data_IF_837496998291
#
_entry.id   IF_837496998291
#
_cell.length_a   1.000
_cell.length_b   1.000
_cell.length_c   1.000
_cell.angle_alpha   90.00
_cell.angle_beta   90.00
_cell.angle_gamma   90.00
#
_symmetry.space_group_name_H-M   'P 1'
#
loop_
_entity.id
_entity.type
_entity.pdbx_description
1 polymer ?
#
# COMPACT_ATOMS: atom_id res chain seq x y z
N UNK A 1 -5.64 0.10 36.41
CA UNK A 1 -5.93 -0.49 34.86
C UNK A 1 -4.95 -1.15 33.93
N UNK A 2 -5.09 -1.96 33.89
CA UNK A 2 -4.21 -2.87 33.20
C UNK A 2 -4.68 -2.88 31.70
N UNK A 3 -4.06 -2.36 30.69
CA UNK A 3 -3.88 -1.79 29.53
C UNK A 3 -3.90 -3.52 28.67
N UNK A 4 -5.16 -4.02 28.72
CA UNK A 4 -5.27 -5.13 27.45
C UNK A 4 -4.92 -4.24 26.23
N UNK A 5 -3.10 -5.22 25.94
CA UNK A 5 -2.88 -4.76 24.42
C UNK A 5 -3.77 -6.20 23.68
N UNK A 6 -4.66 -5.12 23.02
CA UNK A 6 -5.61 -6.02 22.00
C UNK A 6 -4.03 -6.40 20.65
N UNK A 7 -4.03 -7.39 20.68
CA UNK A 7 -3.30 -8.18 19.20
C UNK A 7 -4.04 -8.20 18.37
N UNK A 8 -4.21 -7.47 17.29
CA UNK A 8 -4.97 -7.90 16.34
C UNK A 8 -3.84 -7.20 14.49
N UNK A 9 -4.81 -8.53 13.63
CA UNK A 9 -3.85 -8.77 12.43
C UNK A 9 -3.80 -7.21 11.62
N UNK A 10 -2.99 -6.81 11.23
CA UNK A 10 -3.05 -5.58 10.18
C UNK A 10 -4.52 -5.64 8.83
N UNK A 11 -5.28 -7.37 8.73
CA UNK A 11 -6.26 -7.19 7.83
C UNK A 11 -7.66 -7.14 8.70
N UNK A 12 -7.49 -6.60 9.96
CA UNK A 12 -8.78 -6.31 10.86
C UNK A 12 -8.83 -5.39 10.80
N UNK A 13 -7.28 -4.29 11.19
CA UNK A 13 -7.29 -3.09 11.30
C UNK A 13 -7.80 -2.64 9.58
N UNK A 14 -7.03 -3.18 9.08
CA UNK A 14 -7.38 -2.29 7.70
C UNK A 14 -9.29 -2.56 7.05
N UNK A 15 -10.01 -3.34 7.53
CA UNK A 15 -11.05 -3.95 7.28
C UNK A 15 -11.79 -3.15 8.03
N UNK A 16 -11.49 -2.85 9.29
CA UNK A 16 -12.56 -2.04 10.72
C UNK A 16 -12.24 -0.50 10.19
N UNK A 17 -10.79 0.12 9.75
CA UNK A 17 -10.93 1.24 9.48
C UNK A 17 -11.70 1.94 7.65
N UNK A 18 -11.83 0.95 7.12
CA UNK A 18 -12.30 0.94 6.12
C UNK A 18 -13.80 1.72 5.98
N UNK A 19 -14.67 0.43 6.94
CA UNK A 19 -15.74 0.07 7.00
C UNK A 19 -16.34 1.67 7.70
N UNK A 20 -15.16 2.10 9.14
CA UNK A 20 -15.40 3.19 9.72
C UNK A 20 -15.40 4.33 9.11
N UNK A 21 -14.36 4.46 8.26
CA UNK A 21 -13.68 5.84 7.58
C UNK A 21 -15.32 5.79 6.26
N UNK A 22 -15.87 5.07 5.65
CA UNK A 22 -16.76 4.68 4.71
C UNK A 22 -17.48 5.22 5.67
N UNK A 23 -17.86 5.30 6.44
CA UNK A 23 -19.25 6.43 6.92
C UNK A 23 -18.89 7.89 7.36
N UNK A 24 -17.42 8.37 7.47
CA UNK A 24 -17.13 9.43 7.15
C UNK A 24 -17.32 10.19 6.15
N UNK A 25 -16.64 9.32 5.22
CA UNK A 25 -16.63 9.96 3.52
C UNK A 25 -16.64 9.09 2.35
N UNK A 26 -18.08 8.90 2.05
CA UNK A 26 -18.36 7.28 1.14
C UNK A 26 -17.93 7.40 -0.15
N UNK A 27 -17.16 8.49 -0.67
CA UNK A 27 -16.35 7.80 -1.61
C UNK A 27 -14.71 6.85 -1.38
N UNK A 28 -14.70 6.45 -0.16
CA UNK A 28 -14.00 5.58 0.09
C UNK A 28 -14.21 4.52 -0.46
N UNK A 29 -15.85 3.49 -0.35
CA UNK A 29 -16.34 2.68 -1.02
C UNK A 29 -15.81 2.05 -2.23
N UNK A 30 -15.45 3.35 -3.01
CA UNK A 30 -15.26 2.87 -4.11
C UNK A 30 -13.45 2.37 -4.30
N UNK A 31 -12.97 2.30 -3.10
CA UNK A 31 -11.40 1.89 -3.01
C UNK A 31 -11.25 0.28 -2.64
N UNK A 32 -10.47 -0.76 -3.79
CA UNK A 32 -10.09 -1.93 -3.25
C UNK A 32 -9.62 -1.87 -1.94
N UNK A 33 -9.55 -3.07 -1.44
CA UNK A 33 -8.87 -3.24 0.28
C UNK A 33 -7.12 -3.37 -0.34
N UNK A 34 -6.82 -3.46 -1.64
CA UNK A 34 -5.33 -2.93 -1.74
C UNK A 34 -4.80 -1.72 -2.43
N UNK A 35 -5.72 -0.99 -2.58
CA UNK A 35 -5.90 0.32 -2.27
C UNK A 35 -5.97 1.30 -1.11
N UNK A 36 -6.89 0.97 -0.53
CA UNK A 36 -7.30 1.15 1.05
C UNK A 36 -5.64 0.55 1.82
N UNK A 37 -5.08 0.13 1.49
CA UNK A 37 -3.98 -0.66 1.97
C UNK A 37 -2.54 0.68 2.04
N UNK A 38 -2.73 0.83 0.22
CA UNK A 38 -1.85 1.52 -0.01
C UNK A 38 -1.69 3.06 0.56
N UNK A 39 -3.06 3.34 0.64
CA UNK A 39 -3.35 4.93 1.16
C UNK A 39 -2.72 5.01 2.81
N UNK A 40 -3.36 4.01 3.59
CA UNK A 40 -2.97 3.79 4.92
C UNK A 40 -2.00 3.56 5.30
N UNK A 41 -1.03 3.34 4.02
CA UNK A 41 1.12 3.23 3.92
C UNK A 41 1.31 4.38 4.90
N UNK A 42 1.31 5.72 4.55
CA UNK A 42 2.33 6.80 4.66
C UNK A 42 2.08 7.12 6.67
N UNK A 43 1.00 6.41 6.74
CA UNK A 43 0.12 7.02 8.43
C UNK A 43 0.19 5.74 9.88
N UNK A 44 0.73 4.73 9.00
CA UNK A 44 1.71 3.49 9.87
C UNK A 44 2.43 3.96 10.80
N UNK A 45 2.10 3.94 11.91
CA UNK A 45 3.04 4.43 13.19
C UNK A 45 4.16 4.12 13.70
N UNK A 46 5.32 3.95 13.84
CA UNK A 46 6.64 3.67 14.04
C UNK A 46 6.90 2.69 14.82
N UNK A 47 6.29 2.50 16.04
CA UNK A 47 6.16 1.69 17.05
C UNK A 47 5.00 0.57 17.28
N UNK A 48 4.42 1.07 15.72
CA UNK A 48 2.83 0.07 15.66
C UNK A 48 1.45 0.74 16.11
N UNK A 49 0.59 0.29 15.87
CA UNK A 49 -0.97 0.83 15.73
C UNK A 49 -1.28 0.86 17.37
N UNK A 50 -0.85 -0.31 18.05
CA UNK A 50 -1.03 -0.31 19.80
C UNK A 50 -0.58 0.54 20.28
N UNK A 51 0.82 1.37 20.16
CA UNK A 51 1.30 2.60 20.89
C UNK A 51 0.65 3.93 21.21
N UNK A 52 -0.01 3.66 19.73
CA UNK A 52 -0.64 5.16 19.33
C UNK A 52 -1.85 5.90 20.38
N UNK A 53 -1.11 6.58 21.10
CA UNK A 53 -2.21 6.95 22.42
C UNK A 53 -3.47 8.30 21.83
N UNK A 54 -4.88 7.71 22.35
CA UNK A 54 -6.25 7.97 21.82
C UNK A 54 -6.75 8.71 22.53
N UNK A 55 -6.41 10.30 23.02
CA UNK A 55 -6.77 10.95 23.92
C UNK A 55 -8.63 10.91 24.07
N UNK A 56 -8.63 11.46 25.19
CA UNK A 56 -10.62 11.37 25.38
C UNK A 56 -10.99 12.77 23.84
N UNK A 57 -12.10 12.72 23.47
CA UNK A 57 -12.66 13.25 22.38
C UNK A 57 -12.66 14.88 22.36
N UNK A 58 -12.80 15.40 24.03
CA UNK A 58 -12.69 16.92 24.64
C UNK A 58 -11.33 17.36 24.14
N UNK A 59 -10.28 16.48 24.90
CA UNK A 59 -8.79 17.18 24.30
C UNK A 59 -8.68 17.35 23.17
N UNK A 60 -8.77 16.17 22.20
CA UNK A 60 -8.71 16.91 21.06
C UNK A 60 -9.54 18.11 20.02
N UNK A 61 -10.76 18.21 21.02
CA UNK A 61 -11.28 19.19 20.39
C UNK A 61 -10.70 20.40 20.99
N UNK A 62 -10.23 20.52 22.29
CA UNK A 62 -9.63 21.66 23.09
C UNK A 62 -8.26 21.87 22.14
N UNK A 63 -7.48 20.47 21.63
CA UNK A 63 -6.05 20.73 20.82
C UNK A 63 -6.55 21.50 19.80
N UNK A 64 -7.61 21.48 18.78
CA UNK A 64 -7.70 21.65 17.52
C UNK A 64 -8.81 23.37 17.47
N UNK A 65 -8.69 23.47 18.69
CA UNK A 65 -9.57 24.63 19.07
C UNK A 65 -8.16 25.86 19.76
N UNK A 66 -6.88 25.22 19.56
CA UNK A 66 -6.16 26.11 20.36
C UNK A 66 -5.46 26.64 19.15
N UNK A 67 -4.74 28.69 18.89
CA UNK A 67 -3.80 28.73 18.28
C UNK A 67 -2.57 27.88 17.83
N UNK A 68 -1.27 27.49 19.16
CA UNK A 68 -0.52 27.30 18.99
C UNK A 68 -0.31 25.99 18.31
N UNK A 69 -0.97 25.09 18.01
CA UNK A 69 -1.22 23.92 17.35
C UNK A 69 -0.95 24.39 16.10
N UNK A 70 -1.34 25.24 15.18
CA UNK A 70 -1.31 25.60 13.80
C UNK A 70 -0.22 26.72 13.64
N UNK A 71 0.25 27.15 14.80
CA UNK A 71 1.60 27.67 14.21
C UNK A 71 2.74 27.58 13.54
N UNK A 72 3.09 26.29 14.34
CA UNK A 72 3.57 25.64 13.11
C UNK A 72 3.87 24.43 11.93
N UNK A 73 2.54 24.51 11.51
CA UNK A 73 2.24 23.83 10.40
C UNK A 73 2.46 23.90 9.65
N UNK A 74 3.71 23.36 8.56
CA UNK A 74 4.05 23.30 7.19
C UNK A 74 4.03 22.16 6.57
N UNK A 75 3.46 22.31 4.98
CA UNK A 75 3.17 21.54 3.88
C UNK A 75 4.85 21.70 3.51
N UNK A 76 5.63 20.45 3.33
CA UNK A 76 6.61 20.79 2.82
C UNK A 76 6.69 19.22 1.25
N UNK A 77 6.67 20.39 0.49
CA UNK A 77 6.63 19.20 -0.74
C UNK A 77 8.55 18.45 -1.08
N UNK A 78 7.89 17.08 -1.35
CA UNK A 78 9.24 16.27 -1.41
C UNK A 78 9.46 16.27 -2.66
N UNK A 79 10.90 15.68 -2.85
CA UNK A 79 11.77 15.71 -3.88
C UNK A 79 11.02 15.26 -5.31
N UNK A 80 10.29 14.33 -4.86
CA UNK A 80 9.27 13.74 -5.96
C UNK A 80 7.93 13.87 -6.04
N UNK A 81 7.29 15.34 -5.60
CA UNK A 81 6.11 16.20 -5.55
C UNK A 81 5.15 15.78 -4.41
N UNK A 82 5.66 14.98 -3.97
CA UNK A 82 4.98 14.09 -2.45
C UNK A 82 4.80 15.17 -1.46
N UNK A 83 3.68 15.37 -0.63
CA UNK A 83 3.61 16.28 0.11
C UNK A 83 4.02 15.79 1.28
N UNK A 84 4.47 16.40 2.29
CA UNK A 84 5.21 15.72 3.79
C UNK A 84 4.06 16.63 4.73
N UNK A 85 3.37 15.88 5.59
CA UNK A 85 2.82 17.22 6.30
C UNK A 85 3.56 17.33 7.95
N UNK A 86 3.29 17.71 8.53
CA UNK A 86 4.00 18.50 9.63
C UNK A 86 3.54 16.87 10.89
N UNK A 87 4.74 16.98 11.90
CA UNK A 87 4.81 16.00 12.60
C UNK A 87 3.03 15.63 13.64
N UNK A 88 2.44 16.91 13.98
CA UNK A 88 1.35 16.93 14.79
C UNK A 88 0.24 16.63 14.29
N UNK A 89 0.11 16.99 12.33
CA UNK A 89 -1.05 16.45 11.76
C UNK A 89 -1.04 14.89 11.52
N UNK A 90 0.64 14.61 11.34
CA UNK A 90 0.62 13.11 11.53
C UNK A 90 -0.04 12.28 12.91
N UNK A 91 0.64 13.11 13.84
CA UNK A 91 0.19 12.67 15.11
C UNK A 91 -1.47 12.09 15.32
N UNK A 92 -2.06 13.13 14.91
CA UNK A 92 -3.34 13.70 15.07
C UNK A 92 -4.16 12.49 14.19
N UNK A 93 -3.41 12.55 12.93
CA UNK A 93 -4.11 11.07 12.07
C UNK A 93 -4.38 10.10 12.97
N UNK A 94 -2.90 9.60 13.07
CA UNK A 94 -2.68 8.37 13.71
C UNK A 94 -3.67 7.96 15.08
N UNK A 95 -3.69 9.47 15.88
CA UNK A 95 -4.73 8.97 16.75
C UNK A 95 -6.39 8.93 16.31
N UNK A 96 -6.27 9.85 15.38
CA UNK A 96 -8.28 9.34 15.18
C UNK A 96 -8.34 7.90 14.37
N UNK A 97 -7.37 7.82 13.37
CA UNK A 97 -7.60 6.03 13.21
C UNK A 97 -7.06 5.15 14.06
N UNK A 98 -6.55 5.14 14.79
CA UNK A 98 -6.44 4.26 15.98
C UNK A 98 -7.74 4.32 16.93
N UNK A 99 -8.40 5.78 17.43
CA UNK A 99 -9.78 5.98 18.01
C UNK A 99 -10.68 5.25 16.98
N UNK A 100 -10.90 5.33 16.07
CA UNK A 100 -12.09 4.84 15.04
C UNK A 100 -11.60 3.50 14.77
N UNK A 101 -9.92 2.61 15.03
CA UNK A 101 -9.96 1.50 14.75
C UNK A 101 -10.60 0.69 16.54
N UNK A 102 -10.63 1.44 17.40
CA UNK A 102 -10.55 1.09 18.79
C UNK A 102 -12.24 1.07 19.51
N UNK A 103 -12.51 2.03 18.21
CA UNK A 103 -13.53 2.79 19.17
C UNK A 103 -13.97 3.53 19.82
N UNK A 104 -12.64 4.07 20.58
CA UNK A 104 -12.90 5.21 21.18
C UNK A 104 -13.22 6.23 20.60
N UNK A 105 -13.59 6.25 19.50
CA UNK A 105 -14.07 7.49 18.29
C UNK A 105 -15.07 6.87 17.68
N UNK A 106 -16.55 7.90 17.34
CA UNK A 106 -17.44 7.41 16.27
C UNK A 106 -17.21 7.37 15.13
N UNK A 107 -17.50 7.30 14.33
CA UNK A 107 -17.57 7.78 13.12
C UNK A 107 -18.16 8.91 12.69
N UNK A 108 -19.42 9.20 13.36
CA UNK A 108 -20.30 10.32 13.47
C UNK A 108 -18.98 11.90 14.08
N UNK A 109 -18.95 11.69 14.97
CA UNK A 109 -18.06 12.61 16.00
C UNK A 109 -17.07 12.75 14.87
N UNK A 110 -16.21 11.57 14.94
CA UNK A 110 -15.09 12.29 13.72
C UNK A 110 -15.46 12.92 12.45
N UNK A 111 -16.69 13.05 11.89
CA UNK A 111 -17.19 13.50 10.67
C UNK A 111 -17.62 15.04 11.12
N UNK A 112 -18.25 14.97 11.94
CA UNK A 112 -18.56 16.50 12.67
C UNK A 112 -17.24 17.08 12.93
N UNK A 113 -16.17 16.99 13.34
CA UNK A 113 -14.87 17.46 14.00
C UNK A 113 -13.67 17.50 12.90
N UNK A 114 -14.02 16.78 11.97
CA UNK A 114 -13.23 16.64 11.09
C UNK A 114 -13.62 16.73 9.10
N UNK A 115 -12.68 16.92 8.69
CA UNK A 115 -12.77 16.88 7.08
C UNK A 115 -12.07 16.00 6.67
N UNK A 116 -12.44 14.62 5.89
CA UNK A 116 -11.59 13.87 5.14
C UNK A 116 -11.32 13.98 3.76
N UNK A 117 -9.97 14.51 3.63
CA UNK A 117 -9.80 14.57 2.40
C UNK A 117 -8.86 12.98 1.38
N UNK A 118 -10.06 12.53 0.75
CA UNK A 118 -9.47 11.40 0.13
C UNK A 118 -8.32 11.19 -0.55
N UNK A 119 -7.99 12.68 -1.18
CA UNK A 119 -6.70 12.56 -2.28
C UNK A 119 -5.53 12.88 -1.74
N UNK A 120 -5.51 13.26 -0.04
CA UNK A 120 -4.31 13.14 0.32
C UNK A 120 -4.30 12.03 1.57
N UNK A 121 -5.90 11.57 2.06
CA UNK A 121 -5.62 10.75 2.74
C UNK A 121 -5.52 10.74 4.15
N UNK A 122 -6.09 11.56 4.63
CA UNK A 122 -6.13 12.44 6.09
C UNK A 122 -6.98 13.08 6.29
N UNK A 123 -7.54 13.48 7.68
CA UNK A 123 -8.10 14.47 8.57
C UNK A 123 -7.72 15.77 8.83
N UNK A 124 -8.47 16.59 8.15
CA UNK A 124 -8.43 18.03 8.60
C UNK A 124 -8.85 18.85 9.29
N UNK A 125 -9.03 19.19 10.43
CA UNK A 125 -9.76 20.06 11.02
C UNK A 125 -10.58 21.09 11.15
N UNK A 126 -12.21 21.31 11.58
CA UNK A 126 -13.08 21.87 11.01
C UNK A 126 -12.81 22.99 12.02
N UNK A 127 -12.13 23.83 12.10
CA UNK A 127 -11.74 24.50 12.89
C UNK A 127 -11.26 26.14 12.16
N UNK A 128 -11.74 27.27 13.04
CA UNK A 128 -11.39 28.87 12.13
C UNK A 128 -9.74 29.39 12.16
N UNK A 129 -9.25 28.30 13.21
CA UNK A 129 -7.85 28.43 12.76
C UNK A 129 -6.87 27.89 11.72
N UNK A 130 -7.88 27.06 10.78
CA UNK A 130 -7.48 26.10 9.80
C UNK A 130 -7.89 27.11 8.27
N UNK A 131 -6.74 28.51 8.80
CA UNK A 131 -7.04 29.53 7.29
C UNK A 131 -7.68 29.16 6.29
N UNK A 132 -7.75 29.89 5.75
CA UNK A 132 -7.98 30.16 3.82
C UNK A 132 -6.42 29.65 3.44
N UNK A 133 -5.66 30.52 3.92
CA UNK A 133 -4.33 30.66 3.21
C UNK A 133 -3.65 28.97 3.64
N UNK A 134 -3.96 28.23 4.62
CA UNK A 134 -3.31 26.54 4.71
C UNK A 134 -4.50 25.85 3.78
N UNK A 135 -5.68 25.93 3.72
CA UNK A 135 -6.69 25.24 2.87
C UNK A 135 -6.25 25.81 1.30
N UNK A 136 -5.62 27.15 0.90
CA UNK A 136 -5.61 27.22 -0.40
C UNK A 136 -3.96 26.63 -0.62
N UNK A 137 -3.22 26.54 -0.08
CA UNK A 137 -1.98 25.98 0.40
C UNK A 137 -1.92 24.41 -0.37
N UNK A 138 -2.84 24.00 0.76
CA UNK A 138 -3.35 22.36 0.42
C UNK A 138 -4.09 21.87 -0.74
N UNK A 139 -4.65 23.26 -1.33
CA UNK A 139 -5.77 22.76 -2.81
C UNK A 139 -4.78 23.32 -3.99
N UNK A 140 -3.43 24.53 -3.60
CA UNK A 140 -2.74 25.16 -4.84
C UNK A 140 -1.62 23.88 -5.00
N UNK A 141 -1.02 23.21 -4.10
CA UNK A 141 0.67 22.73 -4.62
C UNK A 141 0.20 21.12 -4.59
N UNK A 142 0.05 20.29 -5.03
CA UNK A 142 0.41 19.18 -6.22
C UNK A 142 -1.07 19.03 -6.32
N UNK A 143 -2.37 19.50 -5.24
CA UNK A 143 -3.60 19.20 -5.57
C UNK A 143 -4.41 19.73 -6.83
N UNK A 144 -3.48 20.95 -7.18
CA UNK A 144 -4.35 21.39 -8.56
C UNK A 144 -3.50 20.72 -9.73
N UNK A 145 -2.17 20.25 -10.09
CA UNK A 145 -2.20 19.27 -10.70
C UNK A 145 -2.52 18.19 -10.84
N UNK A 146 -2.97 17.08 -9.81
CA UNK A 146 -4.01 16.45 -9.51
C UNK A 146 -5.26 16.62 -10.28
N UNK A 147 -5.48 17.62 -9.68
CA UNK A 147 -7.44 17.88 -10.44
C UNK A 147 -6.97 17.90 -11.96
N UNK A 148 -6.07 18.80 -12.49
CA UNK A 148 -6.30 18.99 -13.79
C UNK A 148 -5.76 17.43 -14.49
N UNK A 149 -4.85 16.56 -13.89
CA UNK A 149 -4.32 15.33 -14.62
C UNK A 149 -5.91 14.20 -14.50
N UNK A 150 -6.28 14.69 -13.22
CA UNK A 150 -7.70 13.54 -13.29
C UNK A 150 -8.89 14.12 -14.00
N UNK A 151 -8.96 15.13 -14.29
CA UNK A 151 -10.04 16.11 -15.48
C UNK A 151 -9.28 15.57 -16.84
N UNK A 152 -8.21 15.02 -17.50
CA UNK A 152 -7.35 14.36 -18.60
C UNK A 152 -7.77 13.26 -18.68
N UNK A 153 -7.62 12.39 -17.64
CA UNK A 153 -8.15 10.93 -17.31
C UNK A 153 -9.28 10.82 -17.85
N UNK A 154 -10.58 11.91 -16.77
CA UNK A 154 -11.55 11.25 -17.04
C UNK A 154 -12.21 11.64 -18.51
N UNK A 155 -11.37 12.51 -18.77
CA UNK A 155 -11.70 12.70 -20.41
C UNK A 155 -11.30 11.13 -21.61
N UNK A 156 -10.69 10.84 -21.33
CA UNK A 156 -10.40 9.64 -22.07
C UNK A 156 -11.08 7.96 -21.19
N UNK A 157 -12.11 8.56 -21.31
CA UNK A 157 -12.60 7.37 -20.80
C UNK A 157 -12.92 5.89 -19.40
N UNK A 158 -12.06 6.63 -18.15
CA UNK A 158 -11.67 6.47 -17.06
C UNK A 158 -12.98 5.29 -16.81
N UNK A 159 -12.29 3.80 -16.95
CA UNK A 159 -12.95 2.95 -16.67
C UNK A 159 -12.57 2.81 -15.37
N UNK A 160 -13.72 3.16 -13.86
CA UNK A 160 -13.01 2.62 -12.88
C UNK A 160 -12.92 1.70 -12.23
N UNK A 161 -12.16 1.03 -11.17
CA UNK A 161 -11.38 0.11 -10.70
C UNK A 161 -13.12 -1.50 -10.12
N UNK A 162 -13.95 -0.20 -9.89
CA UNK A 162 -15.22 -1.09 -9.84
C UNK A 162 -15.73 -1.54 -11.07
N UNK A 163 -15.76 -1.19 -12.11
CA UNK A 163 -16.22 -1.27 -13.40
C UNK A 163 -15.25 -2.93 -13.98
N UNK A 164 -14.57 -2.23 -13.55
CA UNK A 164 -13.18 -3.70 -14.01
C UNK A 164 -13.25 -4.54 -13.16
N UNK A 165 -13.36 -4.80 -11.70
CA UNK A 165 -14.35 -5.47 -10.54
C UNK A 165 -15.31 -6.58 -11.69
N UNK A 166 -16.23 -5.88 -11.95
CA UNK A 166 -17.60 -6.11 -12.28
C UNK A 166 -17.45 -7.41 -13.58
N UNK A 167 -16.82 -6.30 -14.44
CA UNK A 167 -16.26 -6.80 -16.28
C UNK A 167 -15.50 -8.20 -15.95
N UNK A 168 -14.55 -8.21 -14.78
CA UNK A 168 -13.25 -9.43 -14.68
C UNK A 168 -13.90 -10.40 -14.22
N UNK A 169 -15.25 -10.15 -13.00
CA UNK A 169 -15.83 -11.19 -11.85
C UNK A 169 -15.80 -12.56 -12.26
N UNK A 170 -16.25 -12.66 -13.63
CA UNK A 170 -16.17 -14.29 -13.90
C UNK A 170 -15.02 -14.91 -14.39
N UNK A 171 -13.94 -14.01 -15.31
CA UNK A 171 -13.17 -14.34 -15.47
C UNK A 171 -11.71 -14.90 -13.98
N UNK A 172 -12.01 -14.17 -13.21
CA UNK A 172 -11.22 -13.79 -11.80
C UNK A 172 -12.09 -15.30 -10.95
N UNK A 173 -12.85 -15.56 -11.17
CA UNK A 173 -14.00 -16.74 -10.16
C UNK A 173 -13.20 -17.92 -11.16
N UNK A 174 -13.36 -17.69 -12.65
CA UNK A 174 -12.76 -19.28 -13.02
C UNK A 174 -11.09 -19.26 -12.94
N UNK A 175 -10.63 -18.07 -12.17
CA UNK A 175 -9.00 -18.45 -11.88
C UNK A 175 -8.76 -19.35 -11.09
N UNK A 176 -10.08 -18.65 -9.95
CA UNK A 176 -9.52 -19.01 -8.60
C UNK A 176 -10.34 -20.29 -8.49
N UNK A 177 -10.82 -20.87 -9.22
CA UNK A 177 -11.25 -22.17 -8.71
C UNK A 177 -10.51 -23.09 -9.51
N UNK A 178 -9.70 -22.59 -10.66
CA UNK A 178 -8.80 -23.42 -11.23
C UNK A 178 -7.32 -23.18 -10.41
N UNK A 179 -7.39 -22.44 -9.61
CA UNK A 179 -5.72 -22.21 -8.71
C UNK A 179 -6.26 -23.67 -7.24
N UNK A 180 -7.17 -23.48 -6.95
CA UNK A 180 -7.27 -23.79 -6.31
C UNK A 180 -7.66 -25.72 -5.98
N UNK A 181 -8.18 -25.89 -7.26
CA UNK A 181 -8.23 -27.38 -8.20
C UNK A 181 -6.78 -27.67 -8.21
N UNK A 182 -5.86 -27.02 -8.58
CA UNK A 182 -4.44 -26.80 -8.85
C UNK A 182 -3.66 -27.40 -7.84
N UNK A 183 -4.13 -26.51 -6.59
CA UNK A 183 -3.42 -26.60 -5.10
C UNK A 183 -3.67 -27.81 -4.56
N UNK A 184 -5.09 -28.35 -4.89
CA UNK A 184 -5.68 -29.38 -4.03
C UNK A 184 -5.05 -31.33 -4.92
N UNK A 185 -4.66 -30.16 -6.04
CA UNK A 185 -3.91 -31.87 -6.88
C UNK A 185 -2.20 -32.24 -5.93
N UNK A 186 -1.94 -31.01 -6.13
CA UNK A 186 -0.65 -30.80 -5.82
C UNK A 186 0.01 -30.96 -3.76
N UNK A 187 -1.40 -30.48 -3.43
CA UNK A 187 -1.08 -30.89 -1.95
C UNK A 187 -0.52 -29.06 -1.29
N UNK A 188 -0.54 -29.26 0.24
CA UNK A 188 0.47 -27.93 0.64
C UNK A 188 1.56 -28.82 1.64
N UNK A 189 2.32 -27.84 2.20
CA UNK A 189 2.83 -26.71 2.05
C UNK A 189 2.47 -26.31 0.35
N UNK A 190 2.19 -25.53 -0.22
CA UNK A 190 2.89 -25.23 -1.41
C UNK A 190 3.24 -23.75 -1.53
N UNK A 191 4.35 -23.44 -2.61
CA UNK A 191 4.59 -21.74 -3.16
C UNK A 191 3.91 -21.38 -4.19
N UNK A 192 3.10 -20.55 -4.73
CA UNK A 192 2.61 -20.35 -5.77
C UNK A 192 3.15 -18.99 -6.25
N UNK A 193 3.91 -18.65 -6.78
CA UNK A 193 3.87 -17.52 -7.81
C UNK A 193 3.28 -16.58 -8.90
N UNK A 194 2.91 -15.20 -8.75
CA UNK A 194 2.04 -14.96 -9.83
C UNK A 194 2.99 -13.48 -9.79
N UNK A 195 3.85 -13.64 -10.90
CA UNK A 195 4.40 -13.03 -12.16
C UNK A 195 3.44 -12.09 -12.74
N UNK A 196 3.98 -10.91 -13.42
CA UNK A 196 3.29 -9.83 -14.18
C UNK A 196 3.92 -8.63 -14.36
N UNK A 197 3.77 -7.58 -15.11
CA UNK A 197 4.35 -5.89 -15.48
C UNK A 197 3.49 -5.24 -14.07
N UNK A 198 3.98 -4.04 -13.80
CA UNK A 198 3.29 -3.61 -12.81
C UNK A 198 2.47 -3.01 -13.50
N UNK A 199 1.22 -2.76 -12.61
CA UNK A 199 -0.58 -2.14 -12.69
C UNK A 199 -1.39 -3.53 -12.96
N UNK A 200 -0.57 -4.62 -13.70
CA UNK A 200 -1.62 -5.39 -14.11
C UNK A 200 -2.23 -6.15 -12.96
N UNK A 201 -2.81 -6.01 -12.19
CA UNK A 201 -3.42 -6.59 -11.08
C UNK A 201 -3.10 -7.69 -10.06
N UNK A 202 -1.90 -7.77 -10.09
CA UNK A 202 -1.26 -9.20 -9.41
C UNK A 202 -1.51 -9.49 -7.95
N UNK A 203 -1.65 -7.80 -7.05
CA UNK A 203 -1.99 -7.62 -5.65
C UNK A 203 -3.06 -7.89 -5.00
N UNK A 204 -4.26 -7.49 -6.16
CA UNK A 204 -5.54 -7.63 -6.19
C UNK A 204 -6.76 -8.93 -6.48
N UNK A 205 -5.49 -9.83 -7.05
CA UNK A 205 -5.93 -11.13 -7.68
C UNK A 205 -5.57 -11.67 -6.19
N UNK A 206 -4.18 -12.07 -5.90
CA UNK A 206 -3.91 -12.49 -4.53
C UNK A 206 -4.56 -12.22 -3.38
N UNK A 207 -5.37 -10.86 -3.39
CA UNK A 207 -6.28 -10.76 -2.12
C UNK A 207 -7.36 -11.51 -2.10
N UNK A 208 -7.65 -11.79 -3.41
CA UNK A 208 -8.68 -12.04 -3.70
C UNK A 208 -9.03 -14.06 -3.77
N UNK A 209 -7.68 -14.37 -3.72
CA UNK A 209 -6.84 -15.79 -3.92
C UNK A 209 -6.75 -16.19 -2.16
N UNK A 210 -6.72 -15.09 -1.37
CA UNK A 210 -6.73 -14.98 0.15
C UNK A 210 -7.87 -14.98 0.69
N UNK A 211 -8.94 -14.50 0.27
CA UNK A 211 -10.12 -14.60 0.87
C UNK A 211 -11.05 -15.76 0.56
N UNK A 212 -10.59 -16.57 -0.57
CA UNK A 212 -11.11 -17.80 -1.30
C UNK A 212 -10.61 -19.01 -0.80
N UNK A 213 -9.50 -18.73 0.08
CA UNK A 213 -9.16 -19.87 0.80
C UNK A 213 -9.26 -19.69 2.26
N UNK A 214 -9.32 -18.73 2.90
CA UNK A 214 -9.59 -18.18 4.17
C UNK A 214 -10.97 -19.03 3.96
N UNK A 215 -12.05 -18.81 3.37
CA UNK A 215 -13.16 -19.51 3.10
C UNK A 215 -13.40 -20.63 3.30
N UNK A 216 -11.55 -21.58 2.68
CA UNK A 216 -11.65 -22.86 2.90
C UNK A 216 -11.35 -23.68 4.21
N UNK A 217 -10.94 -22.90 5.09
CA UNK A 217 -10.29 -22.41 6.31
C UNK A 217 -8.86 -22.65 6.27
N UNK A 218 -8.50 -22.31 5.03
CA UNK A 218 -6.26 -22.81 4.24
C UNK A 218 -5.78 -21.63 5.18
N UNK A 219 -4.44 -21.43 5.39
CA UNK A 219 -3.89 -20.24 5.84
C UNK A 219 -2.95 -20.02 4.54
N UNK A 220 -2.96 -18.73 4.85
CA UNK A 220 -2.72 -17.92 3.52
C UNK A 220 -1.38 -17.06 4.19
N UNK A 221 -0.61 -16.75 3.24
CA UNK A 221 0.69 -15.75 3.66
C UNK A 221 1.36 -15.19 2.18
N UNK A 222 1.53 -14.36 2.16
CA UNK A 222 2.27 -13.62 1.42
C UNK A 222 3.80 -12.69 1.21
N UNK A 223 4.35 -12.67 0.08
CA UNK A 223 5.71 -12.33 -0.28
C UNK A 223 5.65 -11.85 -1.47
N UNK A 224 5.65 -10.52 -0.79
CA UNK A 224 5.83 -9.09 -2.21
C UNK A 224 7.39 -9.04 -2.72
N UNK A 225 7.64 -9.02 -3.61
CA UNK A 225 9.27 -8.72 -4.04
C UNK A 225 9.40 -7.36 -4.64
N UNK A 226 8.37 -6.37 -4.50
CA UNK A 226 8.30 -5.05 -4.28
C UNK A 226 9.18 -4.54 -3.22
N UNK A 227 8.71 -4.93 -2.28
CA UNK A 227 9.15 -4.63 -0.49
C UNK A 227 10.47 -5.37 -0.50
N UNK A 228 11.06 -6.07 -1.79
CA UNK A 228 12.93 -6.04 -1.24
C UNK A 228 13.77 -5.34 -2.22
N UNK A 229 12.74 -4.07 -2.91
CA UNK A 229 14.01 -3.38 -3.78
C UNK A 229 14.87 -2.66 -2.42
N UNK A 230 15.90 -2.17 -2.66
CA UNK A 230 16.95 -1.38 -2.45
C UNK A 230 16.66 -0.02 -2.68
N UNK A 231 16.97 0.88 -2.19
CA UNK A 231 16.93 2.31 -2.08
C UNK A 231 16.97 2.90 -3.64
N UNK A 232 16.39 3.98 -4.09
CA UNK A 232 16.29 4.16 -5.06
C UNK A 232 17.86 5.02 -5.70
N UNK A 233 18.28 6.08 -4.64
CA UNK A 233 19.73 6.54 -5.03
C UNK A 233 20.38 5.69 -5.13
N UNK A 234 21.09 4.94 -4.59
CA UNK A 234 21.85 3.78 -4.24
C UNK A 234 21.69 3.16 -5.69
N UNK A 235 20.18 2.56 -6.31
CA UNK A 235 20.30 1.71 -7.22
C UNK A 235 20.92 3.07 -9.26
N UNK A 236 19.85 3.69 -8.69
CA UNK A 236 20.71 5.02 -9.42
C UNK A 236 22.23 5.57 -9.30
N UNK A 237 22.84 5.31 -8.57
CA UNK A 237 24.43 5.50 -7.96
C UNK A 237 25.16 4.36 -9.04
N UNK A 238 24.42 3.05 -8.88
CA UNK A 238 24.77 2.23 -9.31
C UNK A 238 24.63 1.79 -11.26
N UNK A 239 23.87 2.97 -11.46
CA UNK A 239 23.49 3.03 -12.66
C UNK A 239 22.24 1.40 -13.51
N UNK A 240 21.66 1.10 -12.03
CA UNK A 240 20.49 0.23 -12.04
C UNK A 240 19.50 0.99 -12.54
N UNK A 241 18.81 1.18 -13.92
CA UNK A 241 17.42 1.69 -14.51
C UNK A 241 16.48 0.54 -14.39
N UNK A 242 16.77 -0.77 -14.44
CA UNK A 242 15.83 -1.45 -14.83
C UNK A 242 15.34 -2.50 -13.37
N UNK A 243 14.23 -2.91 -13.38
CA UNK A 243 13.54 -3.67 -11.66
C UNK A 243 14.41 -5.24 -12.19
N UNK A 244 15.05 -5.53 -11.68
CA UNK A 244 15.89 -7.16 -11.84
C UNK A 244 16.17 -7.53 -10.40
N UNK A 245 16.66 -8.59 -10.67
CA UNK A 245 17.64 -9.01 -9.71
C UNK A 245 18.42 -8.56 -8.43
N UNK A 246 19.25 -7.38 -9.60
CA UNK A 246 20.26 -6.80 -8.80
C UNK A 246 19.61 -5.48 -8.23
N UNK A 247 18.18 -5.08 -8.45
CA UNK A 247 17.34 -3.90 -7.99
C UNK A 247 16.80 -4.64 -6.37
N UNK A 248 17.07 -5.68 -5.89
CA UNK A 248 16.32 -6.05 -5.04
C UNK A 248 17.24 -6.85 -4.01
N UNK A 249 17.55 -6.77 -2.75
CA UNK A 249 17.89 -7.52 -1.16
C UNK A 249 17.72 -9.39 -1.95
N UNK A 250 18.97 -9.75 -2.62
CA UNK A 250 18.64 -10.99 -3.82
C UNK A 250 18.42 -11.95 -2.83
N UNK A 251 19.49 -11.32 -1.86
CA UNK A 251 20.23 -12.90 -0.62
C UNK A 251 19.53 -12.95 -0.03
N UNK A 252 19.01 -11.53 0.47
CA UNK A 252 17.90 -12.15 1.68
C UNK A 252 16.14 -12.56 1.18
N UNK A 253 15.73 -11.70 0.09
CA UNK A 253 14.64 -12.88 -0.55
C UNK A 253 14.38 -14.26 -0.55
N UNK A 254 15.75 -14.80 -1.10
CA UNK A 254 16.40 -16.09 -1.68
C UNK A 254 16.10 -17.12 0.25
N UNK A 255 16.59 -16.08 1.56
CA UNK A 255 16.96 -17.25 2.66
C UNK A 255 15.74 -16.87 2.95
N UNK A 256 14.59 -15.65 2.80
CA UNK A 256 13.01 -15.90 3.55
C UNK A 256 12.34 -16.56 2.59
N UNK A 257 12.68 -16.81 1.14
CA UNK A 257 11.74 -18.33 0.66
C UNK A 257 12.22 -19.55 1.11
N UNK A 258 13.16 -19.60 1.65
CA UNK A 258 13.96 -21.12 2.03
C UNK A 258 13.67 -21.49 3.50
N UNK A 259 13.43 -20.31 4.39
CA UNK A 259 13.34 -20.38 5.75
C UNK A 259 11.44 -20.54 5.55
N UNK A 260 11.11 -19.68 5.06
CA UNK A 260 9.16 -19.84 5.25
C UNK A 260 9.12 -21.60 4.26
N UNK A 261 9.53 -21.53 3.23
CA UNK A 261 9.32 -23.15 2.92
C UNK A 261 9.31 -24.28 3.68
N UNK A 262 10.79 -24.05 4.78
CA UNK A 262 10.61 -24.99 5.91
C UNK A 262 9.93 -24.70 7.04
N UNK A 263 8.98 -23.86 7.10
CA UNK A 263 8.35 -23.60 8.15
C UNK A 263 8.17 -22.67 9.29
N UNK A 264 9.32 -22.15 8.83
CA UNK A 264 9.82 -20.97 9.61
C UNK A 264 9.36 -19.56 9.72
N UNK A 265 9.01 -18.82 10.50
CA UNK A 265 8.86 -17.48 10.54
C UNK A 265 9.76 -16.44 9.56
N UNK A 266 9.37 -15.67 8.89
CA UNK A 266 10.46 -14.60 8.51
C UNK A 266 9.72 -13.18 8.07
N UNK A 267 11.21 -12.56 8.17
CA UNK A 267 11.34 -10.90 8.75
C UNK A 267 11.32 -10.59 7.07
N UNK A 268 10.67 -9.69 6.30
CA UNK A 268 10.92 -9.72 5.43
C UNK A 268 11.29 -7.59 5.08
N UNK A 269 12.00 -7.15 4.46
CA UNK A 269 11.91 -5.48 3.94
C UNK A 269 10.55 -4.92 4.07
N UNK A 270 10.44 -3.87 4.19
CA UNK A 270 9.53 -3.23 3.86
C UNK A 270 10.15 -1.71 3.00
N UNK A 271 9.30 -1.88 1.35
CA UNK A 271 9.81 -0.50 0.87
C UNK A 271 8.98 0.58 0.84
N UNK A 272 9.11 1.52 1.32
CA UNK A 272 8.14 2.94 1.01
C UNK A 272 8.36 3.66 -0.14
N UNK A 273 7.28 3.28 -0.81
CA UNK A 273 7.25 3.59 -2.27
C UNK A 273 6.96 5.40 -2.71
N UNK A 274 6.70 5.88 -1.64
CA UNK A 274 6.85 7.68 -1.47
C UNK A 274 8.27 8.19 -1.29
N UNK A 275 9.12 7.63 -0.42
CA UNK A 275 10.39 7.79 -0.44
C UNK A 275 11.34 7.11 -1.29
N UNK A 276 10.65 6.26 -1.95
CA UNK A 276 11.98 5.45 -2.43
C UNK A 276 12.93 4.23 -1.56
N UNK A 277 12.67 4.19 -0.70
CA UNK A 277 13.91 3.85 0.51
C UNK A 277 12.96 2.39 0.93
N UNK A 278 14.25 1.13 1.31
CA UNK A 278 14.31 -0.19 2.25
C UNK A 278 14.06 0.32 3.56
N UNK A 279 13.68 -0.45 4.61
CA UNK A 279 13.88 -0.08 5.56
C UNK A 279 15.62 -1.22 5.94
N UNK A 280 15.94 -1.63 5.04
CA UNK A 280 16.71 -2.32 5.13
C UNK A 280 18.63 -1.64 4.38
N UNK A 281 19.74 -1.64 4.56
CA UNK A 281 20.40 -1.76 4.42
C UNK A 281 21.13 -2.83 3.19
N UNK A 282 22.36 -1.80 2.32
CA UNK A 282 22.93 -2.96 1.09
C UNK A 282 23.18 -4.11 1.38
N UNK A 283 23.83 -4.70 2.71
CA UNK A 283 23.93 -6.04 3.11
C UNK A 283 22.77 -6.41 4.22
N UNK A 284 21.67 -5.89 3.65
CA UNK A 284 20.52 -6.62 4.07
C UNK A 284 20.45 -6.50 5.47
N UNK A 285 20.76 -5.75 6.41
CA UNK A 285 20.69 -5.16 8.03
C UNK A 285 19.76 -4.42 8.23
N UNK A 286 18.42 -4.23 8.98
CA UNK A 286 18.00 -3.46 9.38
C UNK A 286 18.33 -1.75 9.71
N UNK A 287 17.49 -1.28 9.12
CA UNK A 287 17.99 0.25 9.66
C UNK A 287 17.84 0.96 10.98
N UNK A 288 18.13 1.55 11.14
CA UNK A 288 18.23 2.66 12.53
C UNK A 288 16.28 3.08 12.44
N UNK A 289 15.39 2.85 12.96
CA UNK A 289 14.33 3.13 12.86
C UNK A 289 13.49 2.42 11.34
N UNK A 290 13.78 1.11 10.70
CA UNK A 290 13.73 0.69 10.05
C UNK A 290 12.56 -0.13 10.30
N UNK A 291 11.16 -0.71 9.87
CA UNK A 291 10.04 -1.48 9.73
C UNK A 291 10.02 -2.59 9.06
N UNK A 292 10.30 -3.77 9.79
CA UNK A 292 10.28 -4.58 8.27
C UNK A 292 8.71 -5.53 8.72
N UNK A 293 8.65 -6.32 7.51
CA UNK A 293 6.96 -7.24 7.78
C UNK A 293 7.35 -8.63 8.37
N UNK A 294 6.79 -8.97 9.44
CA UNK A 294 6.44 -10.57 9.62
C UNK A 294 5.57 -10.90 8.78
N UNK A 295 6.32 -12.51 8.83
CA UNK A 295 5.00 -13.52 8.01
C UNK A 295 5.22 -14.09 8.62
N UNK A 296 4.28 -15.25 8.53
CA UNK A 296 4.51 -16.49 9.58
C UNK A 296 3.74 -17.59 8.63
N UNK A 297 4.45 -18.82 8.92
CA UNK A 297 4.45 -20.13 7.81
C UNK A 297 3.05 -20.69 7.98
N UNK A 298 2.51 -20.63 6.25
CA UNK A 298 0.96 -20.81 5.81
C UNK A 298 1.34 -21.91 4.88
N UNK A 299 -0.22 -22.43 5.13
CA UNK A 299 -0.15 -23.84 4.10
C UNK A 299 -0.22 -23.54 2.66
N UNK A 300 -0.33 -22.28 2.15
CA UNK A 300 -0.25 -21.81 0.82
C UNK A 300 0.94 -20.46 1.13
N UNK A 301 1.71 -20.50 0.20
CA UNK A 301 2.44 -19.58 0.28
C UNK A 301 2.29 -18.46 -1.15
N UNK A 302 2.01 -17.26 -1.05
CA UNK A 302 1.90 -16.88 -2.43
C UNK A 302 3.19 -15.53 -2.27
N UNK A 303 3.83 -15.82 -3.83
CA UNK A 303 4.73 -15.14 -4.11
C UNK A 303 4.16 -14.02 -5.53
N UNK A 304 4.19 -12.54 -4.93
CA UNK A 304 4.12 -11.72 -6.19
C UNK A 304 5.15 -10.54 -6.33
N UNK A 305 5.16 -10.69 -8.09
CA UNK A 305 6.56 -9.83 -8.28
C UNK A 305 7.09 -9.39 -9.69
N UNK A 306 7.09 -8.79 -10.40
CA UNK A 306 7.16 -9.14 -12.02
C UNK A 306 8.19 -10.03 -12.38
N UNK A 307 9.16 -10.15 -11.84
CA UNK A 307 10.35 -11.62 -12.25
C UNK A 307 10.58 -12.46 -10.94
N UNK A 308 10.05 -13.31 -10.41
CA UNK A 308 10.23 -14.11 -9.62
C UNK A 308 10.57 -15.13 -10.16
N UNK A 309 10.44 -15.92 -11.57
CA UNK A 309 10.67 -16.88 -12.04
C UNK A 309 11.85 -16.92 -12.95
N UNK A 310 12.89 -15.52 -13.16
CA UNK A 310 13.97 -15.26 -13.98
C UNK A 310 15.16 -15.14 -12.47
N UNK A 311 14.53 -15.74 -10.98
CA UNK A 311 15.51 -15.73 -10.26
C UNK A 311 15.53 -17.49 -10.24
N UNK A 312 16.52 -18.28 -10.57
CA UNK A 312 16.53 -19.71 -11.03
C UNK A 312 16.35 -20.72 -9.70
N UNK A 313 16.83 -19.94 -8.38
CA UNK A 313 17.08 -20.81 -7.20
C UNK A 313 15.21 -20.50 -6.52
N UNK A 314 14.82 -19.06 -6.87
CA UNK A 314 13.28 -18.97 -6.39
C UNK A 314 12.50 -20.07 -7.61
N UNK A 315 12.23 -19.77 -8.75
CA UNK A 315 11.54 -20.73 -9.75
C UNK A 315 12.12 -22.13 -9.59
N UNK A 316 12.90 -22.90 -8.57
CA UNK A 316 12.95 -24.00 -8.22
C UNK A 316 12.10 -24.69 -7.09
N UNK A 317 11.78 -23.78 -6.12
CA UNK A 317 10.92 -23.70 -5.02
C UNK A 317 9.57 -23.22 -5.50
N UNK A 318 8.99 -22.76 -6.73
CA UNK A 318 8.03 -22.50 -6.46
C UNK A 318 7.05 -23.89 -7.71
N UNK A 319 5.92 -23.98 -6.93
CA UNK A 319 5.24 -25.49 -7.17
C UNK A 319 4.08 -25.42 -8.39
N UNK A 320 3.42 -23.44 -8.10
CA UNK A 320 2.46 -23.03 -9.41
C UNK A 320 2.96 -21.70 -9.51
N UNK A 321 3.31 -21.11 -11.20
CA UNK A 321 3.44 -20.25 -12.01
C UNK A 321 2.77 -19.67 -12.54
N UNK A 322 2.17 -18.48 -12.59
CA UNK A 322 1.29 -17.97 -13.20
C UNK A 322 1.97 -16.29 -13.32
N UNK A 323 1.84 -16.02 -14.91
CA UNK A 323 1.67 -14.85 -15.30
C UNK A 323 0.58 -14.31 -16.02
N UNK A 324 0.71 -13.19 -15.30
CA UNK A 324 -0.88 -12.38 -14.79
C UNK A 324 -0.79 -11.04 -15.81
N UNK A 325 -1.18 -10.63 -17.12
CA UNK A 325 -1.18 -9.94 -17.97
C UNK A 325 -2.40 -9.06 -18.22
N UNK A 326 -2.55 -7.50 -17.99
CA UNK A 326 -3.69 -6.76 -18.75
C UNK A 326 -3.03 -6.13 -19.75
N UNK A 327 -3.54 -5.78 -20.69
CA UNK A 327 -3.20 -4.87 -21.61
C UNK A 327 -2.84 -3.53 -21.04
N UNK A 328 -1.76 -3.53 -22.34
CA UNK A 328 -0.80 -2.08 -21.59
C UNK A 328 -1.41 -0.83 -21.49
N UNK A 329 -2.73 0.09 -22.29
CA UNK A 329 -3.32 0.89 -22.22
C UNK A 329 -4.09 0.56 -20.38
N UNK A 330 -4.72 -0.31 -20.20
CA UNK A 330 -5.27 -0.57 -19.34
C UNK A 330 -4.22 -0.21 -17.78
N UNK A 331 -3.19 -1.31 -17.92
CA UNK A 331 -2.07 -0.92 -17.54
C UNK A 331 -1.53 0.58 -16.77
N UNK A 332 -1.35 1.26 -17.99
CA UNK A 332 -1.06 2.78 -18.34
C UNK A 332 -1.65 3.57 -16.99
N UNK A 333 -3.31 3.03 -17.52
CA UNK A 333 -4.02 4.11 -16.81
C UNK A 333 -4.14 3.56 -15.16
N UNK A 334 -4.13 2.60 -15.19
CA UNK A 334 -3.91 2.09 -13.64
C UNK A 334 -3.08 2.59 -12.96
N UNK A 335 -1.76 2.56 -13.42
CA UNK A 335 -0.37 2.85 -12.93
C UNK A 335 -0.86 4.50 -12.91
N UNK A 336 -0.70 5.24 -13.94
CA UNK A 336 -1.07 6.70 -13.42
C UNK A 336 -1.67 7.18 -12.25
N UNK A 337 -3.30 6.35 -12.52
CA UNK A 337 -3.98 6.83 -11.51
C UNK A 337 -3.26 6.46 -10.03
N UNK A 338 -2.94 5.09 -9.55
CA UNK A 338 -2.24 4.73 -8.38
C UNK A 338 -0.82 5.38 -8.15
N UNK A 339 -0.23 5.99 -8.96
CA UNK A 339 0.97 7.21 -8.91
C UNK A 339 0.60 8.08 -8.25
N UNK A 340 -0.53 9.16 -9.18
CA UNK A 340 -1.14 10.05 -8.66
C UNK A 340 -1.67 9.86 -7.54
N UNK A 341 -2.65 8.87 -7.12
CA UNK A 341 -3.75 9.46 -6.17
C UNK A 341 -3.01 8.89 -4.72
N UNK A 342 -2.51 7.53 -4.76
CA UNK A 342 -1.96 6.93 -3.64
C UNK A 342 -0.59 7.64 -3.41
N UNK A 343 0.54 7.25 -4.44
CA UNK A 343 1.98 7.77 -4.61
C UNK A 343 2.37 9.13 -4.50
N UNK A 344 1.48 10.03 -4.86
CA UNK A 344 1.61 11.78 -4.90
C UNK A 344 2.58 11.47 -5.82
N UNK A 345 2.90 10.81 -6.70
CA UNK A 345 3.62 10.97 -8.28
C UNK A 345 3.31 12.17 -9.01
N UNK A 346 3.16 13.36 -8.63
CA UNK A 346 2.78 14.28 -9.53
C UNK A 346 3.34 14.48 -10.89
N UNK A 347 4.65 13.84 -11.25
CA UNK A 347 5.51 14.59 -12.17
C UNK A 347 5.59 13.71 -13.33
N UNK A 348 4.94 13.98 -14.53
CA UNK A 348 4.21 13.31 -15.66
C UNK A 348 5.71 12.28 -16.45
N UNK A 349 6.91 13.53 -16.29
CA UNK A 349 8.07 12.60 -16.74
C UNK A 349 8.60 11.31 -16.09
N UNK A 350 8.64 12.15 -14.79
CA UNK A 350 8.79 10.79 -14.00
C UNK A 350 7.84 9.45 -14.42
N UNK A 351 6.46 9.63 -14.85
CA UNK A 351 5.67 8.26 -14.68
C UNK A 351 6.24 7.56 -16.40
N UNK A 352 6.57 8.51 -17.26
CA UNK A 352 6.79 8.26 -18.67
C UNK A 352 7.95 7.46 -18.55
N UNK A 353 9.17 8.04 -17.89
CA UNK A 353 10.48 7.44 -17.72
C UNK A 353 9.95 6.15 -17.07
N UNK A 354 10.04 5.84 -16.24
CA UNK A 354 9.67 5.01 -15.02
C UNK A 354 9.07 3.46 -16.22
N UNK A 355 7.36 3.90 -16.39
CA UNK A 355 6.73 3.38 -17.38
C UNK A 355 7.56 2.43 -18.69
N UNK A 356 8.52 3.39 -19.11
CA UNK A 356 8.90 2.66 -20.41
C UNK A 356 10.11 2.13 -20.70
N UNK A 357 11.00 2.74 -19.69
CA UNK A 357 12.43 2.50 -19.36
C UNK A 357 12.21 1.17 -18.43
N UNK A 358 11.49 0.95 -17.41
CA UNK A 358 11.50 0.08 -16.76
C UNK A 358 10.43 -1.15 -16.86
N UNK A 359 9.06 -0.97 -17.07
CA UNK A 359 8.13 -1.86 -17.07
C UNK A 359 7.41 -2.18 -18.57
N UNK A 360 8.02 -1.78 -19.82
CA UNK A 360 7.60 -2.01 -20.88
C UNK A 360 8.43 -3.14 -21.69
N UNK A 361 9.73 -3.06 -20.97
CA UNK A 361 10.62 -4.32 -21.70
C UNK A 361 10.39 -5.75 -20.62
N UNK A 362 10.04 -5.40 -19.30
CA UNK A 362 9.96 -6.24 -18.43
C UNK A 362 8.44 -7.26 -19.07
N UNK A 363 7.69 -6.33 -19.77
CA UNK A 363 6.67 -7.19 -20.13
C UNK A 363 6.91 -7.94 -21.43
N UNK A 364 7.67 -7.44 -21.97
CA UNK A 364 8.23 -8.26 -23.55
C UNK A 364 9.09 -9.74 -23.52
N UNK A 365 9.43 -9.52 -22.02
CA UNK A 365 10.53 -11.01 -21.70
C UNK A 365 10.20 -11.73 -21.20
#
# INVERSE_FOLDING_TARGET
MTHQTISFTETELLKTLSTRMTCINPGLAELEPYEFRYCMHPWHPAAGWETVHTPPCHEIEQLIQSPGFYEDIQLKPKRDGAIVLDESIVKLNQALMAGLFSGAYSPAWVKQSFYFDIRGFYFLPRTLYFTDAVREHLNRAPYRQFEQKQKTLESVQDVGYRQFKEANAEIDACFIRAVQKLIRIKGSPIVMAIAGPTAAGKTEIVERLHAAFAEEGQRTASIEMDHFLTDRDEREAKGIHSLGAQAIHLDLFLQCLTDITAGQAITTPRYDFIDATSSHDLSGKLKPGGRPIHIEPADIIFIEGNFPFLIPEAAARIGIKVVYLTDDEIRLKRKWKRDIDYRKKYEPTYFRNRYFQSQFPMAQT
#
